data_IF_755984020155
#
_entry.id   IF_755984020155
#
_cell.length_a   1.000
_cell.length_b   1.000
_cell.length_c   1.000
_cell.angle_alpha   90.00
_cell.angle_beta   90.00
_cell.angle_gamma   90.00
#
_symmetry.space_group_name_H-M   'P 1'
#
loop_
_entity.id
_entity.type
_entity.pdbx_description
1 polymer ?
#
# COMPACT_ATOMS: atom_id res chain seq x y z
N UNK A 1 21.23 18.25 -6.34
CA UNK A 1 20.32 18.15 -5.98
C UNK A 1 20.69 16.49 -5.16
N UNK A 2 20.74 16.51 -3.85
CA UNK A 2 20.83 15.25 -3.42
C UNK A 2 19.72 13.96 -2.57
N UNK A 3 19.57 12.85 -3.16
CA UNK A 3 18.31 12.23 -2.90
C UNK A 3 18.47 11.55 -1.56
N UNK A 4 17.87 11.26 -1.06
CA UNK A 4 17.57 10.71 0.49
C UNK A 4 16.72 10.00 0.64
N UNK A 5 16.52 8.55 0.64
CA UNK A 5 15.49 7.44 0.74
C UNK A 5 16.00 6.58 2.19
N UNK A 6 15.11 6.81 2.98
CA UNK A 6 14.97 6.07 4.74
C UNK A 6 13.70 4.73 3.70
N UNK A 7 14.38 3.59 3.80
CA UNK A 7 13.24 2.23 3.32
C UNK A 7 12.15 2.31 4.67
N UNK A 8 12.70 2.70 6.28
CA UNK A 8 11.69 2.72 7.32
C UNK A 8 10.75 3.02 7.12
N UNK A 9 10.79 4.38 6.77
CA UNK A 9 9.87 5.83 6.46
C UNK A 9 8.94 4.78 5.67
N UNK A 10 9.49 4.96 4.44
CA UNK A 10 8.28 3.85 3.37
C UNK A 10 7.22 2.93 3.94
N UNK A 11 8.23 1.92 4.92
CA UNK A 11 7.14 0.86 5.27
C UNK A 11 6.28 1.47 6.68
N UNK A 12 6.93 2.55 7.44
CA UNK A 12 6.15 3.29 8.65
C UNK A 12 5.08 3.75 7.80
N UNK A 13 5.18 4.42 6.42
CA UNK A 13 3.87 5.19 5.79
C UNK A 13 3.38 4.13 4.82
N UNK A 14 3.34 2.88 4.62
CA UNK A 14 2.61 1.68 4.38
C UNK A 14 1.73 0.83 5.06
N UNK A 15 2.37 0.93 6.99
CA UNK A 15 1.61 0.69 7.91
C UNK A 15 -0.06 1.67 8.44
N UNK A 16 0.65 3.26 8.32
CA UNK A 16 -0.48 4.32 8.30
C UNK A 16 -1.57 4.28 7.34
N UNK A 17 -1.08 4.06 5.98
CA UNK A 17 -2.42 3.72 5.22
C UNK A 17 -3.07 2.58 5.19
N UNK A 18 -2.18 1.49 5.10
CA UNK A 18 -3.48 0.19 5.64
C UNK A 18 -4.10 0.69 7.08
N UNK A 19 -3.72 1.44 8.19
CA UNK A 19 -4.62 1.60 9.35
C UNK A 19 -5.77 2.62 8.61
N UNK A 20 -5.45 3.20 7.97
CA UNK A 20 -6.34 4.36 7.71
C UNK A 20 -7.50 3.76 6.60
N UNK A 21 -6.81 3.19 6.40
CA UNK A 21 -8.10 2.14 4.91
C UNK A 21 -8.82 1.07 5.79
N UNK A 22 -8.44 0.58 7.33
CA UNK A 22 -9.31 0.06 8.14
C UNK A 22 -10.53 0.86 8.59
N UNK A 23 -9.81 2.38 8.45
CA UNK A 23 -10.83 3.35 9.76
C UNK A 23 -11.92 3.75 8.31
N UNK A 24 -11.47 3.81 7.50
CA UNK A 24 -12.22 4.31 6.32
C UNK A 24 -13.71 3.02 6.09
N UNK A 25 -13.02 1.90 6.00
CA UNK A 25 -13.71 0.76 6.12
C UNK A 25 -14.95 0.60 7.00
N UNK A 26 -14.85 0.86 7.93
CA UNK A 26 -15.39 0.96 9.47
C UNK A 26 -16.61 1.96 9.05
N UNK A 27 -15.91 3.30 8.66
CA UNK A 27 -17.27 4.25 8.57
C UNK A 27 -17.64 4.12 7.50
N UNK A 28 -17.21 3.64 6.48
CA UNK A 28 -18.37 3.63 5.73
C UNK A 28 -19.14 2.65 5.53
N UNK A 29 -18.90 1.27 6.45
CA UNK A 29 -19.78 0.40 6.64
C UNK A 29 -20.86 0.53 7.84
N UNK A 30 -20.36 1.99 8.68
CA UNK A 30 -21.60 2.25 9.66
C UNK A 30 -22.25 3.52 9.04
N UNK A 31 -21.44 3.79 7.81
CA UNK A 31 -22.54 5.15 7.43
C UNK A 31 -23.35 4.21 6.11
N UNK A 32 -23.34 2.96 5.98
CA UNK A 32 -24.17 2.10 4.53
C UNK A 32 -25.56 2.32 4.95
N UNK A 33 -25.76 1.64 6.38
CA UNK A 33 -27.63 1.40 6.26
C UNK A 33 -27.98 2.81 6.35
N UNK A 34 -27.57 3.95 7.38
CA UNK A 34 -28.29 5.16 7.67
C UNK A 34 -28.57 5.74 5.88
N UNK A 35 -27.51 5.63 5.11
CA UNK A 35 -27.41 6.57 4.17
C UNK A 35 -28.50 5.71 2.78
N UNK A 36 -28.69 4.46 3.26
CA UNK A 36 -29.25 3.73 2.08
C UNK A 36 -30.58 3.36 2.73
N UNK A 37 -30.96 3.47 3.66
CA UNK A 37 -32.46 2.98 4.47
C UNK A 37 -32.95 4.15 4.70
N UNK A 38 -32.91 5.16 3.92
CA UNK A 38 -33.73 6.38 4.30
C UNK A 38 -35.23 5.95 4.13
N UNK A 39 -36.18 6.26 4.80
CA UNK A 39 -37.35 6.42 4.77
C UNK A 39 -37.75 7.78 3.89
N UNK A 40 -39.30 7.70 3.18
CA UNK A 40 -39.75 9.01 2.80
C UNK A 40 -40.13 9.79 4.09
N UNK A 41 -39.70 10.67 3.52
CA UNK A 41 -40.46 11.66 4.45
C UNK A 41 -41.37 11.71 4.67
N UNK A 42 -42.53 11.71 3.69
CA UNK A 42 -43.67 11.92 3.40
C UNK A 42 -44.59 11.00 3.03
N UNK A 43 -45.94 10.84 2.30
CA UNK A 43 -46.44 9.93 1.46
C UNK A 43 -46.70 10.22 0.53
N UNK A 44 -45.53 11.67 0.12
CA UNK A 44 -46.23 11.52 -1.69
C UNK A 44 -45.43 11.26 -2.34
N UNK A 45 -45.29 10.96 -3.52
CA UNK A 45 -44.05 10.41 -4.87
C UNK A 45 -43.16 10.72 -4.43
N UNK A 46 -42.39 12.49 -4.68
CA UNK A 46 -41.56 13.72 -4.34
C UNK A 46 -40.92 12.70 -3.33
N UNK A 47 -40.96 12.62 -1.75
CA UNK A 47 -40.48 12.01 -0.66
C UNK A 47 -40.15 10.57 -1.40
N UNK A 48 -40.74 9.44 -1.62
CA UNK A 48 -40.37 8.61 -2.41
C UNK A 48 -39.33 8.65 -3.26
N UNK A 49 -39.01 9.15 -4.27
CA UNK A 49 -38.46 9.46 -5.15
C UNK A 49 -37.03 10.08 -4.50
N UNK A 50 -37.19 11.21 -3.72
CA UNK A 50 -35.59 11.70 -2.50
C UNK A 50 -35.01 10.19 -2.26
N UNK A 51 -35.99 10.29 -1.18
CA UNK A 51 -35.07 8.65 -0.70
C UNK A 51 -34.89 7.62 -1.49
N UNK A 52 -35.30 6.83 -2.45
CA UNK A 52 -34.78 6.04 -3.55
C UNK A 52 -33.36 6.15 -4.03
N UNK A 53 -33.54 8.03 -4.55
CA UNK A 53 -32.10 8.58 -4.91
C UNK A 53 -30.85 8.59 -4.05
N UNK A 54 -31.26 8.38 -2.81
CA UNK A 54 -30.37 8.53 -1.51
C UNK A 54 -29.61 7.34 -1.52
N UNK A 55 -30.44 6.24 -1.91
CA UNK A 55 -30.20 4.50 -1.69
C UNK A 55 -29.62 4.27 -3.06
N UNK A 56 -29.73 4.50 -3.71
CA UNK A 56 -28.95 4.71 -5.45
C UNK A 56 -27.54 5.12 -5.26
N UNK A 57 -27.54 6.51 -4.45
CA UNK A 57 -25.92 7.07 -4.77
C UNK A 57 -25.46 6.94 -3.33
N UNK A 58 -26.14 6.44 -2.37
CA UNK A 58 -25.53 5.54 -1.37
C UNK A 58 -24.70 4.18 -1.95
N UNK A 59 -25.23 3.39 -2.59
CA UNK A 59 -24.79 2.10 -3.09
C UNK A 59 -23.87 2.52 -4.09
N UNK A 60 -23.82 3.31 -5.14
CA UNK A 60 -22.93 3.37 -5.55
C UNK A 60 -21.63 4.13 -4.94
N UNK A 61 -21.76 5.12 -3.89
CA UNK A 61 -20.37 5.56 -3.54
C UNK A 61 -19.97 3.88 -2.34
N UNK A 62 -20.97 2.85 -1.77
CA UNK A 62 -20.18 1.79 -1.39
C UNK A 62 -19.30 1.00 -2.49
N UNK A 63 -20.19 0.65 -3.78
CA UNK A 63 -18.92 0.32 -4.33
C UNK A 63 -18.12 1.12 -4.87
N UNK A 64 -17.88 2.57 -5.26
CA UNK A 64 -16.44 3.17 -5.18
C UNK A 64 -16.00 3.02 -3.98
N UNK A 65 -16.13 2.42 -2.80
CA UNK A 65 -15.38 2.53 -1.34
C UNK A 65 -14.28 1.24 -1.12
N UNK A 66 -15.28 0.55 -2.48
CA UNK A 66 -15.03 -1.33 -2.65
C UNK A 66 -13.63 -0.95 -3.65
N UNK A 67 -13.79 -0.18 -4.78
CA UNK A 67 -12.98 -0.05 -5.45
C UNK A 67 -11.31 0.70 -4.72
N UNK A 68 -11.82 1.89 -4.19
CA UNK A 68 -10.79 2.44 -3.50
C UNK A 68 -10.17 1.71 -2.68
N UNK A 69 -10.75 0.65 -2.16
CA UNK A 69 -9.69 -0.37 -0.96
C UNK A 69 -9.19 -1.33 -1.84
N UNK A 70 -8.81 -1.90 -2.60
CA UNK A 70 -8.74 -2.78 -3.76
C UNK A 70 -7.44 -2.02 -4.02
N UNK A 71 -7.33 -0.88 -4.43
CA UNK A 71 -6.57 0.46 -4.79
C UNK A 71 -5.30 0.58 -3.84
N UNK A 72 -6.06 0.66 -2.88
CA UNK A 72 -4.79 0.96 -1.65
C UNK A 72 -4.54 -0.36 -0.86
N UNK A 73 -4.41 -1.53 -0.99
CA UNK A 73 -3.87 -2.87 -1.23
C UNK A 73 -2.52 -2.79 -1.49
N UNK A 74 -2.86 -2.49 -3.16
CA UNK A 74 -1.92 -2.71 -4.23
C UNK A 74 -0.84 -1.47 -3.74
N UNK A 75 -0.99 -0.40 -3.32
CA UNK A 75 -0.81 0.95 -2.85
C UNK A 75 0.67 0.34 -1.77
N UNK A 76 -0.22 0.12 -0.91
CA UNK A 76 0.59 -0.67 0.25
C UNK A 76 2.00 -1.48 -0.07
N UNK A 77 1.35 -2.46 -1.04
CA UNK A 77 2.08 -3.35 -1.64
C UNK A 77 3.22 -2.96 -2.55
N UNK A 78 2.97 -1.83 -3.36
CA UNK A 78 3.98 -1.15 -3.88
C UNK A 78 4.86 -0.37 -3.23
N UNK A 79 4.44 -0.03 -2.10
CA UNK A 79 5.36 0.70 -1.45
C UNK A 79 6.14 -0.21 -0.30
N UNK A 80 5.99 -1.39 0.12
CA UNK A 80 6.80 -2.62 0.39
C UNK A 80 7.81 -2.70 -0.53
N UNK A 81 7.10 -3.59 -2.01
CA UNK A 81 8.58 -3.57 -3.00
C UNK A 81 9.23 -2.32 -3.60
N UNK A 82 8.96 -1.01 -3.21
CA UNK A 82 10.03 0.25 -3.00
C UNK A 82 10.72 -0.13 -2.40
N UNK A 83 10.18 -0.14 -1.10
CA UNK A 83 11.73 0.09 0.53
C UNK A 83 12.48 -1.16 -0.25
N UNK A 84 11.87 -2.41 -0.53
CA UNK A 84 12.97 -3.48 -0.30
C UNK A 84 13.61 -3.09 -2.03
N UNK A 85 13.28 -2.37 -2.93
CA UNK A 85 14.62 -1.98 -3.69
C UNK A 85 15.65 -0.92 -3.33
N UNK A 86 15.08 0.06 -2.78
CA UNK A 86 15.92 0.71 -1.85
C UNK A 86 17.22 0.05 -0.78
N UNK A 87 16.90 -0.32 -0.50
CA UNK A 87 17.46 -1.36 0.74
C UNK A 87 18.59 -2.16 -0.09
N UNK A 88 18.46 -3.12 -1.23
CA UNK A 88 18.63 -3.80 -1.66
C UNK A 88 19.76 -3.12 -2.48
N UNK A 89 19.81 -2.00 -3.06
CA UNK A 89 20.39 -0.93 -3.94
C UNK A 89 21.73 -0.41 -2.86
N UNK A 90 21.14 -0.13 -1.23
CA UNK A 90 22.47 0.66 -0.69
C UNK A 90 23.16 -0.72 -0.44
N UNK A 91 22.82 -1.89 0.04
CA UNK A 91 23.69 -2.98 0.49
C UNK A 91 24.70 -3.38 -1.06
N UNK A 92 23.92 -3.88 -1.68
CA UNK A 92 24.75 -3.47 -3.12
C UNK A 92 26.13 -2.37 -3.23
N UNK A 93 26.18 -1.59 -3.26
CA UNK A 93 26.58 -0.14 -3.14
C UNK A 93 27.78 -0.29 -1.77
N UNK A 94 26.88 -0.85 -0.72
CA UNK A 94 28.10 -0.94 0.77
C UNK A 94 28.97 -2.14 0.21
N UNK A 95 28.14 -3.06 -0.79
CA UNK A 95 28.98 -4.78 -1.20
C UNK A 95 30.51 -4.06 -2.16
N UNK A 96 30.18 -3.48 -2.97
CA UNK A 96 31.14 -2.71 -3.88
C UNK A 96 31.79 -1.92 -3.41
N UNK A 97 31.68 -1.18 -2.28
CA UNK A 97 32.99 -0.65 -1.67
C UNK A 97 33.61 -1.34 -0.58
N UNK A 98 33.19 -2.17 0.03
CA UNK A 98 33.76 -3.43 0.67
C UNK A 98 35.01 -4.29 -0.11
N UNK A 99 33.93 -4.97 -1.15
CA UNK A 99 35.05 -5.52 -2.19
C UNK A 99 36.28 -4.56 -2.27
N UNK A 100 36.33 -3.23 -2.94
CA UNK A 100 37.30 -2.34 -3.36
C UNK A 100 38.46 -2.57 -1.99
N UNK A 101 37.70 -2.75 -0.90
CA UNK A 101 38.77 -2.30 -0.01
C UNK A 101 39.32 -3.18 0.55
N UNK A 102 39.37 -4.80 -0.13
CA UNK A 102 39.89 -6.19 -0.33
C UNK A 102 38.91 -6.32 1.23
N UNK A 103 37.85 -6.58 1.37
CA UNK A 103 37.18 -7.05 2.29
C UNK A 103 36.15 -7.89 2.01
N UNK A 104 36.15 -9.19 1.53
CA UNK A 104 35.34 -10.19 1.13
C UNK A 104 33.94 -9.89 1.36
N UNK A 105 33.16 -10.21 0.55
CA UNK A 105 31.56 -9.47 0.99
C UNK A 105 30.73 -11.01 1.61
N UNK A 106 31.53 -12.17 1.57
CA UNK A 106 30.85 -13.18 2.41
C UNK A 106 30.45 -12.72 3.87
N UNK A 107 30.77 -11.82 4.46
CA UNK A 107 30.40 -11.63 5.79
C UNK A 107 28.72 -10.56 5.36
N UNK A 108 29.04 -10.01 4.70
CA UNK A 108 27.86 -9.25 4.34
C UNK A 108 26.75 -9.37 4.18
N UNK A 109 26.95 -10.47 3.12
CA UNK A 109 25.78 -11.95 2.77
C UNK A 109 25.03 -12.43 3.64
N UNK A 110 25.81 -12.76 4.75
CA UNK A 110 25.34 -13.53 6.11
C UNK A 110 24.31 -12.59 7.11
N UNK A 111 24.85 -11.14 6.94
CA UNK A 111 24.11 -10.06 7.64
C UNK A 111 22.88 -10.15 7.56
N UNK A 112 22.77 -10.29 5.99
CA UNK A 112 21.81 -9.30 4.99
C UNK A 112 20.15 -10.56 4.93
N UNK A 113 21.12 -11.69 5.10
CA UNK A 113 19.81 -12.88 4.74
C UNK A 113 19.42 -12.64 3.12
N UNK A 114 20.34 -12.40 2.27
CA UNK A 114 20.27 -12.75 1.25
C UNK A 114 20.91 -14.20 0.43
N UNK A 115 19.50 -14.37 -0.05
CA UNK A 115 19.69 -15.89 -0.89
C UNK A 115 20.56 -16.00 -2.08
N UNK A 116 21.42 -17.20 -2.16
CA UNK A 116 22.28 -17.09 -2.48
C UNK A 116 22.09 -17.30 -4.05
N UNK A 117 21.06 -17.52 -4.39
CA UNK A 117 20.32 -17.10 -5.90
C UNK A 117 20.48 -16.21 -6.91
N UNK A 118 20.34 -15.08 -5.85
CA UNK A 118 20.55 -13.54 -6.55
C UNK A 118 21.99 -13.14 -7.13
N UNK A 119 23.09 -13.66 -6.60
CA UNK A 119 24.47 -13.61 -6.67
C UNK A 119 24.72 -14.12 -7.84
N UNK A 120 24.20 -15.69 -7.94
CA UNK A 120 24.62 -16.26 -9.09
C UNK A 120 23.75 -15.86 -10.71
N UNK A 121 22.99 -15.03 -10.40
CA UNK A 121 22.10 -14.55 -11.86
C UNK A 121 23.02 -13.12 -12.61
N UNK A 122 23.46 -12.37 -11.16
CA UNK A 122 23.94 -11.32 -11.55
C UNK A 122 25.57 -11.40 -12.20
N UNK A 123 26.05 -12.51 -12.04
CA UNK A 123 27.14 -12.81 -12.64
C UNK A 123 27.46 -13.45 -13.85
N UNK A 124 26.16 -14.17 -14.36
CA UNK A 124 26.47 -14.73 -15.24
C UNK A 124 26.30 -13.64 -16.51
N UNK A 125 26.05 -12.53 -16.52
CA UNK A 125 25.70 -11.37 -17.54
C UNK A 125 26.91 -10.50 -17.41
N UNK A 126 28.14 -10.47 -17.30
CA UNK A 126 29.85 -10.16 -17.67
C UNK A 126 30.17 -11.06 -18.71
#
# INVERSE_FOLDING_TARGET
MSLMVAPELITDTATRVENLGSMIRAANAAAAAPTMGLLPAGADDISAVVSEMFAEYGSAYQALGAQAAEFREQLVERYGWASRLYADTEAASVGRILERRGVRPLFALLMLGQPLWFVAHTQACL
#
